data_IF_184071157435
#
_entry.id   IF_184071157435
#
_cell.length_a   1.000
_cell.length_b   1.000
_cell.length_c   1.000
_cell.angle_alpha   90.00
_cell.angle_beta   90.00
_cell.angle_gamma   90.00
#
_symmetry.space_group_name_H-M   'P 1'
#
loop_
_entity.id
_entity.type
_entity.pdbx_description
1 polymer ?
#
# COMPACT_ATOMS: atom_id res chain seq x y z
N UNK A 1 9.05 8.10 20.13
CA UNK A 1 7.97 7.37 19.49
C UNK A 1 7.73 7.20 18.38
N UNK A 2 8.01 5.23 18.16
CA UNK A 2 7.98 4.89 16.66
C UNK A 2 6.61 5.19 16.11
N UNK A 3 6.42 5.36 14.88
CA UNK A 3 5.21 5.36 13.96
C UNK A 3 4.40 4.13 13.86
N UNK A 4 5.32 3.46 14.14
CA UNK A 4 4.90 1.26 14.28
C UNK A 4 4.03 1.18 15.73
N UNK A 5 3.65 2.38 16.63
CA UNK A 5 2.79 2.04 17.92
C UNK A 5 1.53 2.38 17.24
N UNK A 6 1.69 3.51 16.81
CA UNK A 6 0.09 3.94 16.39
C UNK A 6 -0.80 3.28 15.58
N UNK A 7 -0.01 2.93 13.92
CA UNK A 7 -0.75 2.11 13.62
C UNK A 7 -1.35 0.34 14.00
N UNK A 8 -0.12 -0.20 14.95
CA UNK A 8 -0.19 -1.45 15.91
C UNK A 8 -2.00 -1.00 17.05
N UNK A 9 -2.04 0.58 17.17
CA UNK A 9 -2.83 0.87 18.68
C UNK A 9 -4.05 0.98 17.80
N UNK A 10 -4.20 1.93 16.42
CA UNK A 10 -5.58 1.70 15.51
C UNK A 10 -5.94 0.58 14.98
N UNK A 11 -5.31 -0.55 14.95
CA UNK A 11 -5.39 -1.86 14.89
C UNK A 11 -5.78 -2.19 15.42
N UNK A 12 -5.37 -2.43 16.85
CA UNK A 12 -5.83 -3.20 18.03
C UNK A 12 -6.95 -2.68 18.37
N UNK A 13 -7.34 -1.17 18.50
CA UNK A 13 -8.74 -0.77 18.48
C UNK A 13 -10.01 -0.91 17.97
N UNK A 14 -9.36 -1.28 16.65
CA UNK A 14 -10.60 -1.95 15.45
C UNK A 14 -10.70 -3.32 15.59
N UNK A 15 -10.04 -3.98 16.40
CA UNK A 15 -10.22 -5.32 16.55
C UNK A 15 -9.05 -6.49 15.19
N UNK A 16 -8.38 -5.81 14.33
CA UNK A 16 -7.56 -5.61 13.83
C UNK A 16 -5.81 -6.29 14.24
N UNK A 17 -6.07 -7.68 13.57
CA UNK A 17 -4.78 -7.93 14.24
C UNK A 17 -3.49 -8.14 13.22
N UNK A 18 -2.15 -7.39 13.27
CA UNK A 18 -1.26 -7.47 12.56
C UNK A 18 -0.39 -8.09 12.98
N UNK A 19 0.81 -9.07 12.42
CA UNK A 19 1.49 -9.63 12.69
C UNK A 19 2.93 -8.51 12.39
N UNK A 20 3.03 -7.98 13.01
CA UNK A 20 4.32 -6.72 12.97
C UNK A 20 5.58 -8.09 13.46
N UNK A 21 6.08 -8.80 12.14
CA UNK A 21 6.90 -9.70 12.41
C UNK A 21 7.88 -8.42 11.89
N UNK A 22 9.44 -8.30 12.87
CA UNK A 22 10.65 -8.06 12.67
C UNK A 22 11.10 -8.67 11.63
N UNK A 23 11.59 -8.45 10.24
CA UNK A 23 12.25 -8.92 9.02
C UNK A 23 13.39 -8.53 9.52
N UNK A 24 14.03 -9.47 10.52
CA UNK A 24 15.50 -9.75 11.10
C UNK A 24 16.15 -10.79 9.96
N UNK A 25 16.75 -10.66 8.33
CA UNK A 25 17.06 -11.52 7.80
C UNK A 25 16.33 -12.15 6.42
N UNK A 26 16.12 -11.64 5.33
CA UNK A 26 15.68 -12.17 4.26
C UNK A 26 16.96 -13.26 3.82
N UNK A 27 16.97 -13.87 3.89
CA UNK A 27 17.63 -15.56 3.64
C UNK A 27 16.39 -15.69 2.29
N UNK A 28 17.35 -16.33 1.13
CA UNK A 28 17.03 -17.13 0.12
C UNK A 28 16.37 -18.09 0.43
N UNK A 29 15.07 -18.81 1.17
CA UNK A 29 14.91 -20.10 1.12
C UNK A 29 13.41 -20.10 1.66
N UNK A 30 12.47 -20.87 0.65
CA UNK A 30 11.47 -21.40 0.80
C UNK A 30 10.54 -21.33 2.25
N UNK A 31 9.52 -20.60 1.77
CA UNK A 31 8.19 -20.45 2.65
C UNK A 31 6.85 -20.99 1.87
N UNK A 32 7.69 -22.49 2.03
CA UNK A 32 6.30 -23.32 1.56
C UNK A 32 5.51 -23.63 2.80
N UNK A 33 4.17 -23.31 3.17
CA UNK A 33 3.38 -23.80 4.44
C UNK A 33 2.50 -22.60 5.35
N UNK A 34 2.27 -21.58 4.74
CA UNK A 34 1.38 -20.86 5.45
C UNK A 34 1.08 -19.30 4.96
N UNK A 35 1.99 -18.74 3.34
CA UNK A 35 0.95 -18.07 2.69
C UNK A 35 0.35 -19.23 1.18
N UNK A 36 -0.55 -19.01 0.92
CA UNK A 36 -1.02 -19.78 0.23
C UNK A 36 -0.91 -19.22 -1.54
N UNK A 37 -0.17 -20.37 -2.48
CA UNK A 37 0.74 -20.06 -3.62
C UNK A 37 0.33 -18.66 -4.52
N UNK A 38 0.69 -17.92 -5.10
CA UNK A 38 0.47 -16.78 -5.99
C UNK A 38 -0.56 -17.07 -6.92
N UNK A 39 -2.34 -16.21 -6.33
CA UNK A 39 -3.17 -16.80 -7.32
C UNK A 39 -3.15 -16.20 -8.30
N UNK A 40 -3.31 -17.08 -9.51
CA UNK A 40 -3.64 -16.33 -11.08
C UNK A 40 -5.36 -15.45 -11.40
N UNK A 41 -5.44 -14.53 -11.30
CA UNK A 41 -6.59 -13.79 -11.06
C UNK A 41 -6.95 -13.15 -12.87
N UNK A 42 -7.86 -14.16 -13.61
CA UNK A 42 -8.33 -13.51 -14.81
C UNK A 42 -8.81 -12.06 -15.19
N UNK A 43 -7.77 -11.33 -15.86
CA UNK A 43 -8.46 -9.67 -16.30
C UNK A 43 -9.35 -9.67 -17.82
N UNK A 44 -9.12 -10.14 -18.26
CA UNK A 44 -9.89 -9.82 -20.08
C UNK A 44 -9.47 -11.68 -20.85
N UNK A 45 -10.04 -11.70 -21.77
CA UNK A 45 -9.79 -12.29 -22.68
C UNK A 45 -8.37 -12.75 -23.10
N UNK A 46 -7.41 -13.97 -22.38
CA UNK A 46 -5.67 -13.65 -22.53
C UNK A 46 -5.18 -13.18 -21.14
N UNK A 47 -5.74 -11.96 -20.60
CA UNK A 47 -4.64 -11.37 -19.85
C UNK A 47 -4.69 -12.12 -18.32
N UNK A 48 -4.03 -12.10 -17.59
CA UNK A 48 -4.16 -12.84 -15.80
C UNK A 48 -2.99 -12.18 -15.17
N UNK A 49 -3.14 -11.46 -14.04
CA UNK A 49 -2.43 -11.20 -13.10
C UNK A 49 -2.80 -11.92 -12.09
N UNK A 50 -0.60 -11.89 -11.73
CA UNK A 50 -0.73 -13.01 -10.58
C UNK A 50 -0.55 -12.30 -9.09
N UNK A 51 -1.47 -12.45 -8.44
CA UNK A 51 -1.69 -11.96 -7.55
C UNK A 51 -0.85 -12.91 -6.00
N UNK A 52 -0.20 -12.50 -5.10
CA UNK A 52 0.23 -12.89 -3.59
C UNK A 52 -0.44 -12.16 -2.94
N UNK A 53 -1.45 -13.32 -2.30
CA UNK A 53 -3.07 -12.47 -0.92
C UNK A 53 -1.92 -13.02 0.26
N UNK A 54 -1.86 -12.10 1.02
CA UNK A 54 -2.21 -12.53 2.26
C UNK A 54 -3.33 -12.71 3.33
N UNK A 55 -3.84 -14.00 3.66
CA UNK A 55 -4.76 -14.85 3.39
C UNK A 55 -4.68 -14.78 5.10
N UNK A 56 -5.49 -13.74 5.78
CA UNK A 56 -6.33 -13.32 6.89
C UNK A 56 -7.28 -14.11 6.86
N UNK A 57 -7.44 -14.85 7.98
CA UNK A 57 -8.81 -15.25 8.33
C UNK A 57 -10.14 -14.76 8.73
N UNK A 58 -10.86 -14.18 8.50
CA UNK A 58 -12.28 -13.26 8.41
C UNK A 58 -12.27 -12.16 7.44
N UNK A 59 -10.79 -12.24 6.48
CA UNK A 59 -10.77 -10.75 6.40
C UNK A 59 -10.95 -10.81 4.54
N UNK A 60 -11.06 -10.51 3.83
CA UNK A 60 -11.38 -10.28 2.29
C UNK A 60 -9.97 -9.63 1.76
N UNK A 61 -9.40 -9.99 1.66
CA UNK A 61 -8.05 -8.75 0.64
C UNK A 61 -8.75 -8.63 -0.71
N UNK A 62 -8.64 -7.20 -0.78
CA UNK A 62 -8.66 -6.39 -1.95
C UNK A 62 -8.24 -5.75 -2.55
N UNK A 63 -7.48 -6.00 -3.69
CA UNK A 63 -6.38 -5.44 -4.36
C UNK A 63 -7.13 -4.22 -5.42
N UNK A 64 -7.54 -2.64 -4.90
CA UNK A 64 -8.26 -1.72 -5.75
C UNK A 64 -7.70 -1.99 -7.13
N UNK A 65 -6.23 -2.10 -7.29
CA UNK A 65 -5.94 -1.83 -8.85
C UNK A 65 -6.23 -2.65 -9.77
N UNK A 66 -6.55 -4.07 -9.21
CA UNK A 66 -6.94 -4.79 -9.88
C UNK A 66 -8.61 -5.29 -10.17
N UNK A 67 -9.34 -4.55 -8.97
CA UNK A 67 -10.45 -4.09 -9.25
C UNK A 67 -10.92 -3.57 -10.87
N UNK A 68 -10.10 -1.89 -10.47
CA UNK A 68 -10.30 -1.31 -11.25
C UNK A 68 -9.78 -1.30 -12.90
N UNK A 69 -8.88 -1.97 -13.03
CA UNK A 69 -8.25 -2.24 -14.14
C UNK A 69 -9.43 -3.42 -14.77
N UNK A 70 -9.59 -4.30 -13.90
CA UNK A 70 -11.10 -4.61 -14.88
C UNK A 70 -12.23 -4.05 -15.12
N UNK A 71 -12.67 -2.67 -14.31
CA UNK A 71 -13.92 -1.68 -14.77
C UNK A 71 -13.13 -0.93 -16.00
N UNK A 72 -11.46 -1.34 -15.90
CA UNK A 72 -11.08 -0.19 -17.68
C UNK A 72 -9.97 -1.08 -18.29
N UNK A 73 -10.67 -2.40 -18.84
CA UNK A 73 -9.56 -3.16 -19.47
C UNK A 73 -9.19 -2.36 -20.79
N UNK A 74 -9.39 -1.41 -21.18
CA UNK A 74 -8.96 -1.16 -22.78
C UNK A 74 -7.75 0.32 -22.01
N UNK A 75 -8.15 0.66 -20.51
CA UNK A 75 -6.38 1.64 -20.38
C UNK A 75 -5.27 0.83 -20.41
N UNK A 76 -4.46 2.02 -20.84
CA UNK A 76 -3.09 1.57 -20.98
C UNK A 76 -2.31 1.55 -19.44
N UNK A 77 -3.07 2.69 -18.75
CA UNK A 77 -2.75 3.47 -17.65
C UNK A 77 -3.35 2.95 -16.33
N UNK A 78 -2.66 2.68 -15.70
CA UNK A 78 -3.33 2.09 -13.85
C UNK A 78 -2.68 2.47 -12.77
N UNK A 79 -2.23 3.68 -12.74
CA UNK A 79 -1.63 4.59 -11.54
C UNK A 79 -3.02 5.04 -10.81
N UNK A 80 -2.44 5.18 -9.86
CA UNK A 80 -3.38 5.75 -8.41
C UNK A 80 -4.62 6.99 -9.11
N UNK A 81 -3.45 7.70 -9.44
CA UNK A 81 -4.00 9.31 -10.19
C UNK A 81 -4.63 8.99 -11.28
N UNK A 82 -4.56 7.91 -11.99
CA UNK A 82 -5.56 8.38 -13.61
C UNK A 82 -6.64 7.59 -12.84
N UNK A 83 -7.24 6.41 -11.87
CA UNK A 83 -8.03 6.45 -11.27
C UNK A 83 -8.92 6.90 -10.79
N UNK A 84 -8.21 7.81 -10.07
CA UNK A 84 -9.12 9.29 -9.22
C UNK A 84 -9.20 10.25 -10.40
N UNK A 85 -8.71 10.33 -11.27
CA UNK A 85 -9.20 11.28 -12.82
C UNK A 85 -10.42 10.73 -13.09
N UNK A 86 -10.13 9.55 -13.71
CA UNK A 86 -11.25 8.45 -14.48
C UNK A 86 -12.76 8.40 -13.38
N UNK A 87 -12.79 8.85 -12.07
CA UNK A 87 -13.61 8.56 -11.00
C UNK A 87 -14.05 10.18 -10.61
N UNK A 88 -13.28 10.90 -11.24
CA UNK A 88 -14.02 12.13 -11.05
C UNK A 88 -13.75 12.50 -9.76
N UNK A 89 -12.61 11.92 -8.88
CA UNK A 89 -12.13 12.36 -7.66
C UNK A 89 -11.03 13.20 -7.54
N UNK A 90 -10.65 14.04 -6.73
CA UNK A 90 -9.39 15.08 -6.47
C UNK A 90 -8.35 14.00 -6.41
N UNK A 91 -7.64 15.00 -7.44
CA UNK A 91 -6.16 14.07 -7.58
C UNK A 91 -5.31 14.24 -6.38
N UNK A 92 -4.44 13.67 -6.43
CA UNK A 92 -3.76 12.92 -5.20
C UNK A 92 -1.79 14.19 -5.46
N UNK A 93 -1.72 14.84 -4.20
CA UNK A 93 -0.43 15.38 -4.31
C UNK A 93 0.71 14.78 -4.63
N UNK A 94 1.63 14.97 -5.89
CA UNK A 94 2.43 13.89 -6.34
C UNK A 94 3.95 13.69 -5.38
N UNK A 95 4.70 13.06 -5.05
CA UNK A 95 5.71 12.88 -4.49
C UNK A 95 7.00 11.76 -4.53
N UNK A 96 7.74 12.41 -5.68
CA UNK A 96 8.86 11.88 -6.68
C UNK A 96 9.38 10.67 -5.88
N UNK A 97 9.46 9.60 -5.87
CA UNK A 97 10.55 8.66 -5.40
C UNK A 97 11.78 9.16 -4.84
N UNK A 98 12.76 9.62 -5.53
CA UNK A 98 13.92 10.33 -5.57
C UNK A 98 13.70 11.29 -3.77
N UNK A 99 12.82 11.79 -3.94
CA UNK A 99 11.93 13.13 -2.42
C UNK A 99 12.23 12.31 -1.74
N UNK A 100 11.20 11.22 -1.68
CA UNK A 100 11.16 10.51 -0.54
C UNK A 100 12.20 9.40 -0.04
N UNK A 101 12.94 9.24 -0.80
CA UNK A 101 14.58 8.43 -0.61
C UNK A 101 15.19 9.34 0.19
N UNK A 102 15.48 10.58 -0.64
CA UNK A 102 16.32 11.77 0.21
C UNK A 102 15.88 11.99 1.40
N UNK A 103 14.36 11.88 1.97
CA UNK A 103 13.91 12.61 2.86
C UNK A 103 13.87 11.23 4.06
N UNK A 104 14.29 10.35 3.85
CA UNK A 104 14.55 9.33 4.66
C UNK A 104 15.70 8.96 5.02
N UNK A 105 16.98 9.20 4.05
CA UNK A 105 18.29 9.36 4.39
C UNK A 105 18.77 10.37 5.30
N UNK A 106 18.05 11.23 4.74
CA UNK A 106 18.18 12.55 5.86
C UNK A 106 17.81 11.94 7.61
N UNK A 107 16.56 11.71 7.55
CA UNK A 107 15.83 11.31 8.56
C UNK A 107 16.70 10.42 9.46
N UNK A 108 17.79 9.54 8.78
CA UNK A 108 18.50 7.94 9.41
C UNK A 108 19.71 8.87 10.10
N UNK A 109 20.26 9.93 9.38
CA UNK A 109 21.72 10.19 9.54
C UNK A 109 21.35 11.50 10.81
N UNK A 110 20.49 12.08 11.01
CA UNK A 110 19.99 13.44 11.86
C UNK A 110 19.27 13.36 12.54
N UNK A 111 19.56 14.46 13.52
CA UNK A 111 18.19 13.95 14.43
C UNK A 111 16.62 14.35 14.22
N UNK A 112 16.10 13.90 14.98
CA UNK A 112 14.53 13.63 15.07
C UNK A 112 13.93 15.39 15.23
N UNK A 113 14.23 16.23 15.80
CA UNK A 113 14.31 17.90 15.54
C UNK A 113 14.19 18.21 14.23
N UNK A 114 15.66 17.89 13.57
CA UNK A 114 15.44 18.44 12.33
C UNK A 114 15.04 17.97 11.68
N UNK A 115 14.36 17.16 11.31
CA UNK A 115 13.83 15.51 10.29
C UNK A 115 12.64 15.53 10.25
N UNK A 116 11.64 15.51 11.75
CA UNK A 116 10.33 15.20 12.02
C UNK A 116 9.40 15.74 10.74
N UNK A 117 9.72 16.81 10.20
CA UNK A 117 8.74 17.53 9.32
C UNK A 117 8.89 17.24 8.00
N UNK A 118 9.90 16.61 7.27
CA UNK A 118 9.89 16.20 6.09
C UNK A 118 9.40 14.66 6.27
N UNK A 119 9.98 14.10 7.30
CA UNK A 119 9.03 13.19 7.73
C UNK A 119 7.76 13.03 7.86
N UNK A 120 6.80 13.70 8.44
CA UNK A 120 5.67 14.31 8.01
C UNK A 120 4.95 14.29 6.90
N UNK A 121 6.03 15.11 5.92
CA UNK A 121 5.44 14.87 4.61
C UNK A 121 5.06 14.08 3.82
N UNK A 122 6.11 12.97 4.06
CA UNK A 122 5.94 11.73 3.52
C UNK A 122 4.86 10.69 4.34
N UNK A 123 4.71 11.16 5.77
CA UNK A 123 3.62 10.36 6.13
C UNK A 123 2.37 11.02 6.16
N UNK A 124 2.20 11.92 5.62
CA UNK A 124 0.57 12.23 5.12
C UNK A 124 0.47 12.16 3.93
N UNK A 125 1.61 11.75 2.69
CA UNK A 125 1.40 11.51 1.45
C UNK A 125 0.56 10.07 1.69
N UNK A 126 1.16 9.13 2.08
CA UNK A 126 0.67 7.79 2.73
C UNK A 126 -0.89 7.87 3.36
N UNK A 127 -0.99 8.53 4.23
CA UNK A 127 -2.26 8.61 4.47
C UNK A 127 -3.28 9.10 3.66
N UNK A 128 -2.80 10.40 2.68
CA UNK A 128 -3.73 10.49 1.36
C UNK A 128 -3.78 9.58 0.10
N UNK A 129 -3.13 8.77 0.08
CA UNK A 129 -2.77 7.30 -0.70
C UNK A 129 -4.08 6.31 -0.16
N UNK A 130 -3.66 5.99 0.86
CA UNK A 130 -4.84 4.85 1.34
C UNK A 130 -5.71 5.65 1.67
N UNK A 131 -6.34 6.49 2.36
CA UNK A 131 -7.64 6.97 2.00
C UNK A 131 -8.21 7.02 0.64
N UNK A 132 -7.83 7.42 -0.70
CA UNK A 132 -7.78 7.57 -2.14
C UNK A 132 -8.47 6.34 -2.64
N UNK A 133 -7.56 5.32 -2.31
CA UNK A 133 -7.98 3.61 -2.16
C UNK A 133 -9.18 4.00 -1.72
N UNK A 134 -9.59 4.02 -0.44
CA UNK A 134 -10.64 3.79 0.16
C UNK A 134 -11.76 4.33 -0.60
N UNK A 135 -11.54 5.75 -1.06
CA UNK A 135 -12.59 6.40 -1.64
C UNK A 135 -13.13 5.79 -2.98
N UNK A 136 -12.26 5.07 -3.96
CA UNK A 136 -12.62 4.37 -4.98
C UNK A 136 -13.15 3.13 -4.83
N UNK A 137 -13.35 2.65 -3.55
CA UNK A 137 -13.74 2.12 -3.24
C UNK A 137 -15.44 1.85 -2.77
N UNK A 138 -15.79 2.91 -2.52
CA UNK A 138 -16.93 3.37 -1.83
C UNK A 138 -18.16 4.43 -2.96
N UNK A 139 -17.42 4.00 -4.32
CA UNK A 139 -18.50 4.61 -5.02
C UNK A 139 -19.24 4.31 -5.67
#
# INVERSE_FOLDING_TARGET
MKVRNLLGAYAFKRGMVFSTRVCKNIEKGKYSGAMGGPIKVKLTAGDYFTSTVLKLPGCIPIDVRVCFKKLYPRSEKSSLKFFLEESGLDSKADMPHENMWRIYSDAKEHSFVSTAKNMYKVANYYVIDALRCQELMHQ
#
